data_IF_321296946936
#
_entry.id   IF_321296946936
#
_cell.length_a   1.000
_cell.length_b   1.000
_cell.length_c   1.000
_cell.angle_alpha   90.00
_cell.angle_beta   90.00
_cell.angle_gamma   90.00
#
_symmetry.space_group_name_H-M   'P 1'
#
loop_
_entity.id
_entity.type
_entity.pdbx_description
1 polymer ?
#
# COMPACT_ATOMS: atom_id res chain seq x y z
N UNK A 1 -4.24 2.03 -0.22
CA UNK A 1 -4.02 0.36 -0.08
C UNK A 1 -2.85 -0.13 -0.23
N UNK A 2 -3.14 -1.07 0.71
CA UNK A 2 -1.78 -2.10 1.29
C UNK A 2 -1.31 -3.20 0.62
N UNK A 3 -1.04 -3.65 -0.82
CA UNK A 3 -0.98 -4.43 -1.43
C UNK A 3 0.23 -4.67 -2.08
N UNK A 4 1.23 -5.48 -2.90
CA UNK A 4 2.39 -5.38 -3.07
C UNK A 4 2.39 -6.40 -4.72
N UNK A 5 2.61 -7.17 -4.76
CA UNK A 5 2.26 -8.12 -6.00
C UNK A 5 0.97 -7.85 -6.22
N UNK A 6 -0.10 -8.33 -6.24
CA UNK A 6 -1.18 -7.88 -7.10
C UNK A 6 -1.79 -6.53 -7.04
N UNK A 7 -0.80 -5.72 -7.25
CA UNK A 7 -1.06 -4.38 -6.65
C UNK A 7 -1.73 -3.18 -8.21
N UNK A 8 -1.03 -3.81 -9.29
CA UNK A 8 -1.81 -3.22 -10.53
C UNK A 8 -2.93 -3.99 -10.83
N UNK A 9 -3.53 -4.92 -10.29
CA UNK A 9 -4.42 -5.57 -10.43
C UNK A 9 -5.59 -5.03 -9.45
N UNK A 10 -5.01 -5.16 -8.78
CA UNK A 10 -6.12 -4.37 -7.44
C UNK A 10 -6.96 -3.21 -7.71
N UNK A 11 -5.38 -2.06 -8.18
CA UNK A 11 -5.18 -0.62 -7.89
C UNK A 11 -6.36 -0.24 -9.54
N UNK A 12 -6.31 -1.44 -10.61
CA UNK A 12 -7.18 -1.56 -11.71
C UNK A 12 -8.56 -1.46 -11.22
N UNK A 13 -9.03 -2.17 -10.30
CA UNK A 13 -10.68 -2.81 -9.83
C UNK A 13 -11.13 -1.60 -8.98
N UNK A 14 -9.99 -0.72 -7.88
CA UNK A 14 -10.40 0.13 -7.62
C UNK A 14 -10.58 1.95 -8.46
N UNK A 15 -9.66 2.05 -9.79
CA UNK A 15 -10.10 2.81 -10.57
C UNK A 15 -11.33 2.79 -11.02
N UNK A 16 -11.75 1.67 -11.68
CA UNK A 16 -12.65 1.18 -12.33
C UNK A 16 -13.96 1.38 -11.06
N UNK A 17 -13.76 0.98 -9.94
CA UNK A 17 -15.04 1.70 -8.62
C UNK A 17 -14.87 3.04 -8.75
N UNK A 18 -13.63 4.00 -8.51
CA UNK A 18 -13.73 5.08 -8.58
C UNK A 18 -14.65 5.54 -10.18
N UNK A 19 -14.44 5.04 -11.24
CA UNK A 19 -14.94 5.67 -11.80
C UNK A 19 -16.51 5.49 -12.35
N UNK A 20 -17.20 4.17 -11.58
CA UNK A 20 -18.28 3.57 -11.37
C UNK A 20 -19.48 4.75 -10.99
N UNK A 21 -18.32 4.92 -9.69
CA UNK A 21 -19.00 5.61 -8.88
C UNK A 21 -19.74 6.87 -8.94
N UNK A 22 -18.73 7.79 -10.31
CA UNK A 22 -19.27 9.00 -10.48
C UNK A 22 -20.32 8.83 -11.91
N UNK A 23 -20.04 7.78 -12.48
CA UNK A 23 -21.34 7.48 -13.54
C UNK A 23 -22.46 6.94 -12.51
N UNK A 24 -22.75 6.51 -11.29
CA UNK A 24 -23.94 5.97 -10.88
C UNK A 24 -24.57 7.84 -10.00
N UNK A 25 -23.82 8.37 -9.61
CA UNK A 25 -24.19 10.04 -9.68
C UNK A 25 -24.73 10.63 -10.72
N UNK A 26 -23.98 10.43 -11.74
CA UNK A 26 -24.66 11.28 -13.25
C UNK A 26 -25.97 10.24 -13.17
N UNK A 27 -25.73 8.80 -13.41
CA UNK A 27 -26.93 8.53 -13.62
C UNK A 27 -28.41 8.93 -12.41
N UNK A 28 -28.32 9.26 -11.11
CA UNK A 28 -28.88 9.52 -10.46
C UNK A 28 -29.36 11.02 -10.70
N UNK A 29 -28.37 11.73 -11.06
CA UNK A 29 -28.53 13.16 -10.76
C UNK A 29 -29.74 13.59 -12.02
N UNK A 30 -29.30 12.61 -13.30
CA UNK A 30 -30.36 12.55 -14.43
C UNK A 30 -31.61 12.16 -14.81
N UNK A 31 -31.49 11.43 -13.18
CA UNK A 31 -33.19 10.55 -13.96
C UNK A 31 -33.14 9.23 -14.58
N UNK A 32 -31.55 9.02 -14.78
CA UNK A 32 -31.72 7.52 -15.93
C UNK A 32 -31.43 6.41 -15.01
N UNK A 33 -32.27 6.12 -13.96
CA UNK A 33 -32.76 4.83 -13.63
C UNK A 33 -33.42 3.77 -14.02
N UNK A 34 -34.24 4.39 -14.77
CA UNK A 34 -35.23 3.42 -15.65
C UNK A 34 -34.28 2.96 -16.94
N UNK A 35 -33.46 3.80 -17.50
CA UNK A 35 -32.75 3.04 -18.55
C UNK A 35 -31.86 2.02 -18.07
N UNK A 36 -31.04 2.41 -17.28
CA UNK A 36 -30.44 1.14 -16.28
C UNK A 36 -31.10 -0.09 -16.60
N UNK A 37 -32.12 0.23 -15.95
CA UNK A 37 -33.43 -1.53 -15.51
C UNK A 37 -33.48 -1.83 -16.74
N UNK A 38 -33.77 -1.15 -18.34
CA UNK A 38 -33.67 -1.80 -18.85
C UNK A 38 -32.82 -2.75 -19.67
N UNK A 39 -31.89 -2.31 -19.60
CA UNK A 39 -30.06 -2.70 -19.92
C UNK A 39 -30.10 -4.24 -18.93
N UNK A 40 -30.27 -3.70 -17.79
CA UNK A 40 -30.63 -5.24 -16.74
C UNK A 40 -31.30 -6.41 -17.00
N UNK A 41 -32.61 -6.42 -17.20
CA UNK A 41 -33.76 -7.11 -17.82
C UNK A 41 -33.40 -7.71 -19.06
N UNK A 42 -32.53 -6.55 -20.19
CA UNK A 42 -31.99 -7.16 -21.21
C UNK A 42 -30.77 -8.29 -21.12
N UNK A 43 -29.94 -8.26 -20.36
CA UNK A 43 -28.85 -8.57 -20.07
C UNK A 43 -28.54 -9.84 -19.50
N UNK A 44 -29.64 -10.04 -18.32
CA UNK A 44 -29.47 -10.79 -17.32
C UNK A 44 -31.41 -11.50 -16.93
N UNK A 45 -31.05 -12.94 -16.97
CA UNK A 45 -31.88 -13.91 -15.96
C UNK A 45 -32.04 -13.38 -14.54
N UNK A 46 -33.21 -13.40 -13.56
CA UNK A 46 -33.47 -13.06 -12.57
C UNK A 46 -31.94 -13.86 -11.98
N UNK A 47 -32.31 -15.37 -12.01
CA UNK A 47 -30.88 -16.33 -11.34
C UNK A 47 -29.64 -16.08 -11.88
N UNK A 48 -29.20 -14.99 -12.57
CA UNK A 48 -27.63 -14.49 -13.10
C UNK A 48 -27.46 -13.07 -12.12
N UNK A 49 -28.38 -12.59 -11.39
CA UNK A 49 -27.88 -11.39 -11.15
C UNK A 49 -27.05 -11.90 -9.66
N UNK A 50 -26.03 -10.42 -9.63
CA UNK A 50 -24.95 -10.42 -8.47
C UNK A 50 -26.16 -9.84 -7.44
N UNK A 51 -25.53 -11.06 -6.33
CA UNK A 51 -26.27 -11.19 -4.94
C UNK A 51 -25.35 -10.18 -4.01
N UNK A 52 -25.39 -9.82 -3.43
CA UNK A 52 -24.93 -8.75 -2.38
C UNK A 52 -25.61 -8.78 -0.99
N UNK A 53 -24.43 -8.91 0.41
CA UNK A 53 -24.74 -8.97 1.32
C UNK A 53 -24.78 -7.37 2.02
N UNK A 54 -26.20 -6.86 2.23
CA UNK A 54 -25.94 -5.73 3.30
C UNK A 54 -25.45 -5.39 4.64
N UNK A 55 -25.02 -4.42 5.18
CA UNK A 55 -24.58 -4.52 6.66
C UNK A 55 -25.40 -5.26 7.63
N UNK A 56 -26.69 -5.59 7.55
CA UNK A 56 -27.04 -6.72 8.16
C UNK A 56 -27.42 -8.31 7.85
N UNK A 57 -26.26 -8.76 7.29
CA UNK A 57 -25.86 -10.02 6.92
C UNK A 57 -26.94 -10.66 6.06
N UNK A 58 -27.79 -9.88 5.68
CA UNK A 58 -28.95 -10.47 4.35
C UNK A 58 -28.42 -10.59 2.98
N UNK A 59 -28.74 -11.69 2.39
CA UNK A 59 -28.33 -11.17 1.02
C UNK A 59 -29.46 -10.63 0.22
N UNK A 60 -29.02 -9.32 -0.51
CA UNK A 60 -29.36 -8.50 -1.23
C UNK A 60 -29.26 -8.51 -2.99
N UNK A 61 -30.82 -9.03 -3.26
CA UNK A 61 -30.43 -9.25 -5.02
C UNK A 61 -30.70 -7.71 -5.12
N UNK A 62 -30.03 -7.10 -6.27
CA UNK A 62 -30.13 -5.63 -6.67
C UNK A 62 -30.88 -5.64 -7.59
N UNK A 63 -32.53 -6.19 -7.41
CA UNK A 63 -34.02 -6.26 -8.11
C UNK A 63 -34.00 -4.48 -8.32
N UNK A 64 -35.02 -4.34 -9.06
CA UNK A 64 -35.67 -3.05 -9.72
C UNK A 64 -35.81 -1.78 -8.69
N UNK A 65 -35.54 -1.91 -7.10
CA UNK A 65 -35.25 -0.93 -6.09
C UNK A 65 -34.05 -0.30 -6.05
N UNK A 66 -32.50 -0.83 -6.34
CA UNK A 66 -31.47 -0.30 -6.86
C UNK A 66 -31.53 1.23 -6.96
N UNK A 67 -31.80 1.42 -7.61
CA UNK A 67 -31.82 2.90 -8.66
C UNK A 67 -33.29 3.36 -8.18
N UNK A 68 -33.89 3.05 -7.71
CA UNK A 68 -35.62 3.55 -6.99
C UNK A 68 -35.66 5.23 -6.07
N UNK A 69 -34.24 5.23 -5.76
CA UNK A 69 -34.08 6.82 -5.43
C UNK A 69 -33.24 6.58 -4.26
N UNK A 70 -32.75 5.84 -3.70
CA UNK A 70 -31.67 5.36 -2.96
C UNK A 70 -30.48 4.08 -3.47
N UNK A 71 -29.45 4.54 -3.62
CA UNK A 71 -28.42 3.26 -3.11
C UNK A 71 -28.69 2.55 -1.74
N UNK A 72 -28.73 1.53 -1.38
CA UNK A 72 -28.38 0.54 -0.34
C UNK A 72 -27.35 1.35 0.62
N UNK A 73 -27.68 1.60 2.05
CA UNK A 73 -27.03 2.59 2.93
C UNK A 73 -25.69 1.40 3.15
N UNK A 74 -24.99 2.08 2.83
CA UNK A 74 -23.40 1.35 3.17
C UNK A 74 -22.57 0.98 1.71
N UNK A 75 -23.87 1.35 0.68
CA UNK A 75 -23.30 0.91 -0.81
C UNK A 75 -22.17 1.95 -1.33
N UNK A 76 -20.82 1.83 -0.87
CA UNK A 76 -19.82 3.19 -1.58
C UNK A 76 -19.69 3.27 -2.61
N UNK A 77 -21.05 3.34 -3.59
CA UNK A 77 -20.90 3.62 -5.43
C UNK A 77 -20.43 2.76 -5.63
N UNK A 78 -20.35 1.60 -5.20
CA UNK A 78 -20.58 0.06 -6.22
C UNK A 78 -21.51 -0.78 -7.17
N UNK A 79 -22.49 0.45 -7.02
CA UNK A 79 -24.17 -0.24 -7.29
C UNK A 79 -24.01 -1.39 -8.69
N UNK A 80 -23.38 -0.29 -9.92
CA UNK A 80 -23.42 -1.07 -10.95
C UNK A 80 -22.54 -2.12 -11.21
N UNK A 81 -21.34 -2.27 -10.23
CA UNK A 81 -21.02 -3.14 -10.47
C UNK A 81 -21.75 -4.43 -9.51
N UNK A 82 -22.26 -4.42 -8.58
CA UNK A 82 -22.93 -4.84 -8.08
C UNK A 82 -24.11 -5.86 -8.86
N UNK A 83 -24.47 -4.94 -9.98
CA UNK A 83 -25.55 -5.80 -11.49
C UNK A 83 -25.03 -5.99 -12.17
N UNK A 84 -23.38 -5.99 -12.39
CA UNK A 84 -22.49 -6.83 -13.27
C UNK A 84 -22.08 -5.72 -14.74
N UNK A 85 -22.36 -4.38 -14.60
CA UNK A 85 -22.07 -3.73 -15.33
C UNK A 85 -21.25 -2.47 -14.85
N UNK A 86 -20.84 -1.54 -15.93
CA UNK A 86 -20.24 -0.66 -15.74
C UNK A 86 -20.58 0.65 -15.96
N UNK A 87 -20.10 1.59 -15.92
CA UNK A 87 -20.69 3.48 -16.61
C UNK A 87 -20.73 3.55 -18.32
N UNK A 88 -20.02 2.30 -19.08
CA UNK A 88 -19.50 2.20 -19.99
C UNK A 88 -21.13 1.18 -20.87
N UNK A 89 -21.19 0.65 -20.11
CA UNK A 89 -22.82 -0.38 -20.28
C UNK A 89 -24.02 0.81 -20.54
N UNK A 90 -23.98 1.69 -19.63
CA UNK A 90 -25.50 2.29 -19.88
C UNK A 90 -24.97 3.72 -19.96
N UNK A 91 -24.05 4.27 -20.36
CA UNK A 91 -23.77 5.93 -20.88
C UNK A 91 -23.42 6.07 -22.24
N UNK A 92 -23.73 7.50 -22.59
CA UNK A 92 -23.46 7.46 -24.00
C UNK A 92 -21.59 7.89 -24.27
N UNK A 93 -20.56 7.22 -25.11
CA UNK A 93 -19.63 6.93 -24.91
C UNK A 93 -19.06 8.48 -24.57
N UNK A 94 -19.44 9.02 -24.83
CA UNK A 94 -18.56 10.39 -24.80
C UNK A 94 -19.09 11.46 -23.30
N UNK A 95 -19.93 10.99 -22.82
CA UNK A 95 -20.49 11.66 -21.30
C UNK A 95 -19.40 10.21 -20.88
N UNK A 96 -19.29 8.55 -20.69
CA UNK A 96 -18.68 8.00 -20.15
C UNK A 96 -17.22 8.42 -20.02
N UNK A 97 -16.74 8.90 -21.54
CA UNK A 97 -15.02 9.50 -21.27
C UNK A 97 -15.12 10.90 -20.63
N UNK A 98 -15.74 11.80 -20.32
CA UNK A 98 -16.08 12.76 -19.54
C UNK A 98 -15.88 12.67 -18.19
N UNK A 99 -16.69 11.37 -17.84
CA UNK A 99 -17.00 10.92 -16.22
C UNK A 99 -15.84 10.53 -15.86
N UNK A 100 -15.27 9.80 -16.41
CA UNK A 100 -13.37 8.36 -17.13
C UNK A 100 -12.58 9.80 -16.48
N UNK A 101 -12.60 10.77 -17.50
CA UNK A 101 -11.11 11.46 -16.90
C UNK A 101 -11.23 12.74 -16.10
N UNK A 102 -12.39 12.69 -15.65
CA UNK A 102 -12.35 13.65 -14.35
C UNK A 102 -12.54 12.87 -13.22
N UNK A 103 -13.16 11.36 -12.63
CA UNK A 103 -12.76 10.68 -11.94
C UNK A 103 -11.25 10.11 -11.64
N UNK A 104 -10.61 9.89 -12.61
CA UNK A 104 -9.11 9.57 -13.19
C UNK A 104 -8.06 11.07 -12.40
N UNK A 105 -8.30 12.07 -12.82
CA UNK A 105 -7.82 13.16 -12.52
C UNK A 105 -8.05 13.85 -10.91
N UNK A 106 -9.08 13.34 -10.38
CA UNK A 106 -9.56 13.98 -9.13
C UNK A 106 -9.18 12.86 -8.02
N UNK A 107 -9.27 11.72 -8.40
CA UNK A 107 -8.94 10.26 -7.45
C UNK A 107 -7.83 10.49 -6.76
N UNK A 108 -7.97 10.32 -5.15
CA UNK A 108 -7.21 10.03 -4.21
C UNK A 108 -6.80 9.33 -3.90
N UNK A 109 -5.31 8.79 -3.04
CA UNK A 109 -5.15 7.69 -2.81
C UNK A 109 -3.59 6.78 -2.97
N UNK A 110 -3.01 6.28 -2.22
CA UNK A 110 -1.85 5.70 -2.45
C UNK A 110 -2.26 3.81 -1.75
N UNK A 111 -1.23 3.58 -3.49
CA UNK A 111 -0.89 1.92 -3.56
C UNK A 111 0.36 2.04 -2.88
N UNK A 112 0.32 0.89 -1.96
CA UNK A 112 2.18 0.56 -1.47
C UNK A 112 3.45 -0.18 -2.76
N UNK A 113 2.38 -1.18 -3.74
CA UNK A 113 3.35 -1.89 -4.51
C UNK A 113 4.85 -1.40 -5.01
N UNK A 114 5.34 -1.59 -3.44
CA UNK A 114 6.54 -1.86 -3.77
C UNK A 114 7.41 -2.87 -3.52
N UNK A 115 7.21 -3.34 -4.81
CA UNK A 115 8.08 -4.93 -5.28
C UNK A 115 9.40 -5.36 -4.99
N UNK A 116 10.16 -4.14 -4.60
CA UNK A 116 11.41 -4.25 -4.64
C UNK A 116 11.87 -4.84 -3.04
N UNK A 117 11.32 -3.84 -2.24
CA UNK A 117 11.66 -4.64 -0.54
C UNK A 117 10.05 -6.05 -0.69
N UNK A 118 9.50 -6.18 -1.37
CA UNK A 118 9.35 -7.67 -1.24
C UNK A 118 10.19 -8.85 -1.59
N UNK A 119 11.16 -8.97 -2.26
CA UNK A 119 11.84 -9.45 -2.97
C UNK A 119 13.11 -9.62 -1.41
N UNK A 120 13.43 -8.24 -1.37
CA UNK A 120 14.51 -7.95 -0.10
C UNK A 120 13.83 -8.28 1.67
N UNK A 121 12.83 -8.53 1.70
CA UNK A 121 11.96 -8.51 3.16
C UNK A 121 10.92 -9.57 3.27
N UNK A 122 10.17 -9.57 2.29
CA UNK A 122 8.77 -10.46 2.79
C UNK A 122 8.91 -11.47 2.24
N UNK A 123 9.43 -11.93 0.93
CA UNK A 123 9.11 -13.00 -0.19
C UNK A 123 8.31 -13.22 -0.55
N UNK A 124 7.17 -12.56 -1.12
CA UNK A 124 6.18 -12.38 -0.96
C UNK A 124 5.80 -12.07 -3.08
N UNK A 125 6.94 -12.12 -3.24
CA UNK A 125 7.09 -11.57 -4.87
C UNK A 125 5.94 -13.05 -5.36
N UNK A 126 4.77 -12.56 -6.18
CA UNK A 126 4.33 -13.47 -7.37
C UNK A 126 4.83 -13.39 -8.81
N UNK A 127 5.41 -12.36 -8.90
CA UNK A 127 5.84 -12.23 -10.78
C UNK A 127 7.21 -11.98 -10.37
N UNK A 128 8.08 -12.38 -11.29
CA UNK A 128 9.70 -12.38 -11.64
C UNK A 128 10.13 -10.45 -11.74
N UNK A 129 11.11 -9.69 -10.87
CA UNK A 129 11.23 -8.99 -10.60
C UNK A 129 11.31 -8.18 -12.03
N UNK A 130 11.86 -8.42 -13.05
CA UNK A 130 11.40 -7.58 -14.24
C UNK A 130 10.17 -7.17 -14.72
N UNK A 131 9.21 -8.57 -14.60
CA UNK A 131 7.51 -8.08 -14.99
C UNK A 131 7.52 -7.50 -14.47
N UNK A 132 7.42 -7.59 -12.63
CA UNK A 132 6.80 -6.69 -11.85
C UNK A 132 7.10 -5.26 -11.97
N UNK A 133 8.61 -5.14 -12.02
CA UNK A 133 9.23 -3.45 -12.74
C UNK A 133 8.22 -2.93 -14.11
N UNK A 134 8.01 -3.76 -15.25
CA UNK A 134 7.50 -3.74 -16.49
C UNK A 134 6.34 -2.98 -15.87
N UNK A 135 5.41 -3.52 -15.22
CA UNK A 135 3.35 -3.54 -14.07
C UNK A 135 3.80 -2.43 -13.49
N UNK A 136 4.82 -2.13 -13.04
CA UNK A 136 5.21 -0.57 -11.97
C UNK A 136 5.08 0.47 -13.23
N UNK A 137 5.71 0.59 -14.27
CA UNK A 137 6.13 1.04 -15.21
C UNK A 137 4.96 1.79 -15.91
N UNK A 138 4.08 0.63 -16.37
CA UNK A 138 2.46 0.41 -17.18
C UNK A 138 2.16 1.68 -16.29
N UNK A 139 1.91 1.16 -14.84
CA UNK A 139 0.67 1.87 -14.24
C UNK A 139 1.66 3.27 -14.32
N UNK A 140 2.36 3.84 -13.79
CA UNK A 140 3.00 5.19 -13.79
C UNK A 140 2.86 5.86 -15.54
N UNK A 141 2.79 4.99 -16.54
CA UNK A 141 2.79 5.42 -17.73
C UNK A 141 1.01 6.00 -17.89
N UNK A 142 0.18 5.19 -17.61
CA UNK A 142 -1.33 5.27 -17.28
C UNK A 142 -1.30 6.36 -16.49
N UNK A 143 -0.49 6.83 -15.35
CA UNK A 143 -1.21 7.89 -15.03
C UNK A 143 -1.14 9.55 -15.39
N UNK A 144 0.26 9.47 -15.49
CA UNK A 144 1.05 10.71 -16.85
C UNK A 144 0.09 10.74 -17.96
N UNK A 145 -0.18 9.26 -18.72
CA UNK A 145 -1.25 9.78 -19.71
C UNK A 145 -3.07 10.23 -19.60
N UNK A 146 -3.11 9.83 -18.51
CA UNK A 146 -4.52 10.78 -17.95
C UNK A 146 -4.63 11.03 -16.90
N UNK A 147 -3.50 12.06 -16.56
CA UNK A 147 -3.73 13.11 -15.36
C UNK A 147 -3.86 12.76 -14.32
N UNK A 148 -3.56 11.38 -13.21
CA UNK A 148 -3.87 11.19 -12.15
C UNK A 148 -2.67 11.55 -11.62
N UNK A 149 -3.60 12.90 -10.87
CA UNK A 149 -2.31 13.70 -9.73
C UNK A 149 -2.29 13.61 -8.41
N UNK A 150 -3.26 12.63 -7.83
CA UNK A 150 -3.56 12.80 -6.55
C UNK A 150 -3.64 11.23 -5.92
N UNK A 151 -2.93 10.76 -6.48
CA UNK A 151 -3.04 9.39 -6.23
C UNK A 151 -1.20 8.74 -6.18
N UNK A 152 -0.70 8.12 -5.60
CA UNK A 152 0.77 7.91 -5.00
C UNK A 152 0.87 6.56 -5.64
N UNK A 153 1.52 6.40 -7.00
CA UNK A 153 1.56 5.16 -7.69
C UNK A 153 2.55 3.83 -6.88
N UNK A 154 3.59 4.54 -5.90
CA UNK A 154 3.82 3.36 -4.92
C UNK A 154 4.46 4.27 -3.87
N UNK A 155 4.75 3.40 -3.25
CA UNK A 155 5.01 3.48 -1.49
C UNK A 155 6.10 3.00 -1.01
N UNK A 156 6.97 3.43 -1.58
CA UNK A 156 8.23 2.67 -1.60
C UNK A 156 8.51 2.55 0.22
N UNK A 157 8.81 1.55 0.54
CA UNK A 157 8.67 1.15 1.92
C UNK A 157 9.58 0.45 2.77
N UNK A 158 10.65 1.00 3.50
CA UNK A 158 11.50 0.98 4.13
C UNK A 158 10.74 0.03 6.04
N UNK A 159 9.49 0.31 6.05
CA UNK A 159 9.01 -0.40 7.18
C UNK A 159 9.20 -1.63 7.11
N UNK A 160 8.63 -2.48 5.95
CA UNK A 160 9.17 -4.20 5.96
C UNK A 160 10.87 -4.41 6.10
N UNK A 161 11.41 -3.56 5.52
CA UNK A 161 12.85 -3.94 6.08
C UNK A 161 13.35 -3.57 7.27
N UNK A 162 12.62 -2.68 7.93
CA UNK A 162 12.81 -2.39 9.52
C UNK A 162 12.32 -3.89 10.26
N UNK A 163 11.18 -3.96 9.70
CA UNK A 163 9.86 -5.10 10.54
C UNK A 163 10.57 -6.34 10.44
N UNK A 164 11.44 -6.94 9.10
CA UNK A 164 12.33 -8.10 8.90
C UNK A 164 13.28 -7.96 9.38
N UNK A 165 14.05 -7.05 10.62
CA UNK A 165 14.98 -6.96 11.43
C UNK A 165 16.27 -6.18 11.28
N UNK A 166 16.28 -4.73 9.94
CA UNK A 166 17.17 -4.16 9.40
C UNK A 166 17.02 -3.18 10.64
N UNK A 167 18.58 -2.20 10.90
CA UNK A 167 18.39 -1.18 11.77
C UNK A 167 17.98 -0.55 11.31
N UNK A 168 17.66 0.83 11.70
CA UNK A 168 17.62 2.19 10.74
C UNK A 168 18.27 2.86 9.77
N UNK A 169 19.41 2.86 9.84
CA UNK A 169 20.45 3.05 8.97
C UNK A 169 20.26 1.76 7.74
N UNK A 170 20.23 0.63 7.83
CA UNK A 170 19.83 0.07 6.32
C UNK A 170 18.05 0.30 6.17
N UNK A 171 17.37 0.43 6.80
CA UNK A 171 15.87 0.61 6.59
C UNK A 171 16.12 2.21 5.68
N UNK A 172 16.57 3.12 6.12
CA UNK A 172 16.73 4.47 5.26
C UNK A 172 17.16 3.99 4.27
N UNK A 173 18.65 3.53 3.77
CA UNK A 173 19.58 3.36 2.67
C UNK A 173 18.64 2.61 1.62
N UNK A 174 18.22 1.51 2.06
CA UNK A 174 17.73 0.41 1.25
C UNK A 174 16.20 1.08 0.50
N UNK A 175 15.31 1.68 1.35
CA UNK A 175 14.44 2.61 0.81
C UNK A 175 14.85 3.57 -0.21
N UNK A 176 15.72 4.20 -0.10
CA UNK A 176 15.88 5.29 -0.72
C UNK A 176 16.78 4.67 -1.42
N UNK A 177 17.61 3.83 -1.92
CA UNK A 177 18.44 3.23 -3.09
C UNK A 177 16.65 2.32 -3.83
N UNK A 178 15.99 1.80 -3.20
CA UNK A 178 14.88 1.16 -4.10
C UNK A 178 14.07 2.50 -4.84
N UNK A 179 14.18 3.56 -4.20
CA UNK A 179 13.48 5.00 -4.63
C UNK A 179 14.14 5.44 -6.21
N UNK A 180 15.34 5.44 -5.76
CA UNK A 180 16.66 5.78 -6.89
C UNK A 180 16.52 4.59 -7.65
N UNK A 181 16.18 3.54 -7.36
CA UNK A 181 16.19 2.60 -8.76
C UNK A 181 14.80 3.13 -9.35
N UNK A 182 13.11 3.19 -9.13
CA UNK A 182 11.91 3.34 -9.47
C UNK A 182 12.25 4.95 -10.44
N UNK A 183 13.17 5.92 -10.09
CA UNK A 183 13.22 6.55 -10.70
C UNK A 183 13.99 6.52 -12.11
N UNK A 184 15.02 5.38 -11.60
CA UNK A 184 15.94 5.24 -13.13
C UNK A 184 15.31 4.39 -14.29
N UNK A 185 14.50 3.30 -13.17
CA UNK A 185 13.45 2.92 -14.87
C UNK A 185 12.38 3.58 -15.12
N UNK A 186 12.17 4.29 -14.93
CA UNK A 186 10.87 5.37 -15.41
C UNK A 186 11.21 6.52 -16.02
N UNK A 187 12.80 6.85 -15.79
CA UNK A 187 13.28 7.22 -16.84
C UNK A 187 13.85 6.90 -18.11
N UNK A 188 14.61 5.97 -17.63
CA UNK A 188 14.84 4.78 -18.73
C UNK A 188 13.95 4.53 -20.07
N UNK A 189 12.58 4.56 -19.43
CA UNK A 189 11.07 4.44 -20.56
C UNK A 189 10.42 5.36 -20.84
N UNK A 190 11.52 6.33 -20.58
CA UNK A 190 11.28 8.06 -21.25
C UNK A 190 10.63 8.92 -20.88
N UNK A 191 10.08 8.20 -19.64
CA UNK A 191 8.93 9.09 -19.05
C UNK A 191 10.03 10.66 -17.73
N UNK A 192 9.71 12.19 -18.48
CA UNK A 192 9.89 12.74 -17.09
C UNK A 192 10.20 13.10 -15.97
N UNK A 193 11.21 13.35 -15.21
CA UNK A 193 10.92 13.64 -13.59
C UNK A 193 9.82 14.35 -13.31
N UNK A 194 9.71 15.03 -14.01
CA UNK A 194 8.43 16.30 -12.96
C UNK A 194 6.88 15.36 -13.14
N UNK A 195 7.23 14.49 -14.36
CA UNK A 195 5.99 14.29 -14.45
C UNK A 195 4.93 12.98 -13.44
N UNK A 196 6.35 12.32 -13.20
CA UNK A 196 6.25 11.02 -12.03
C UNK A 196 6.58 11.32 -11.05
N UNK A 197 7.88 11.99 -10.09
CA UNK A 197 8.64 11.87 -9.15
C UNK A 197 7.49 12.36 -7.97
N UNK A 198 6.29 13.84 -8.08
CA UNK A 198 5.22 13.75 -7.18
C UNK A 198 4.55 12.95 -6.82
N UNK A 199 4.28 11.70 -7.83
CA UNK A 199 3.89 10.73 -7.38
C UNK A 199 4.00 9.49 -6.37
N UNK A 200 5.53 9.57 -6.22
CA UNK A 200 6.37 8.68 -4.87
C UNK A 200 6.11 9.23 -4.25
N UNK A 201 5.95 8.27 -2.92
CA UNK A 201 5.64 8.37 -1.51
C UNK A 201 6.99 7.25 -0.99
N UNK A 202 7.33 7.50 0.63
CA UNK A 202 7.76 6.68 1.15
C UNK A 202 7.30 6.32 2.23
N UNK A 203 8.07 4.96 2.70
CA UNK A 203 6.57 4.64 3.89
C UNK A 203 8.51 4.04 4.87
N UNK A 204 8.19 4.42 6.02
CA UNK A 204 9.28 4.06 7.41
C UNK A 204 8.20 3.61 8.23
N UNK A 205 9.42 2.78 9.27
CA UNK A 205 9.12 2.55 10.47
C UNK A 205 9.78 3.31 11.30
N UNK A 206 8.99 3.58 12.59
CA UNK A 206 9.75 4.03 13.63
C UNK A 206 10.19 3.62 15.00
N UNK A 207 11.05 3.07 15.06
CA UNK A 207 11.01 2.11 16.63
C UNK A 207 11.52 3.24 18.01
N UNK A 208 12.66 2.56 18.50
CA UNK A 208 13.02 3.02 19.88
C UNK A 208 14.46 3.40 20.02
N UNK A 209 15.17 3.75 18.80
CA UNK A 209 16.54 4.08 18.24
C UNK A 209 16.57 5.69 18.47
N UNK A 210 17.72 6.10 18.71
CA UNK A 210 17.78 7.63 18.42
C UNK A 210 18.05 7.88 17.13
N UNK A 211 18.29 7.11 15.90
CA UNK A 211 18.37 7.31 14.36
C UNK A 211 17.32 7.55 14.17
N UNK A 212 15.94 6.89 14.81
CA UNK A 212 14.65 7.18 14.01
C UNK A 212 14.22 8.52 14.21
N UNK A 213 14.42 9.75 15.11
CA UNK A 213 15.05 11.20 15.03
C UNK A 213 14.93 11.79 14.25
N UNK A 214 15.88 11.48 12.87
CA UNK A 214 16.34 12.13 11.56
C UNK A 214 16.05 11.44 10.32
N UNK A 215 15.36 10.28 10.55
CA UNK A 215 15.00 9.49 9.45
C UNK A 215 14.56 10.01 8.30
N UNK A 216 13.54 11.04 8.49
CA UNK A 216 12.83 12.08 7.79
C UNK A 216 13.53 13.13 7.62
N UNK A 217 14.00 13.48 8.12
CA UNK A 217 15.39 14.80 8.09
C UNK A 217 16.35 14.10 7.17
N UNK A 218 17.07 13.03 7.13
CA UNK A 218 18.18 12.96 6.28
C UNK A 218 17.25 12.63 5.24
N UNK A 219 16.34 11.42 4.86
CA UNK A 219 15.73 11.01 3.87
C UNK A 219 15.53 12.78 2.65
N UNK A 220 14.93 13.35 3.21
CA UNK A 220 14.66 14.59 2.76
C UNK A 220 15.82 15.32 2.01
N UNK A 221 16.69 15.37 2.70
CA UNK A 221 18.43 15.76 2.57
C UNK A 221 18.72 15.02 1.01
N UNK A 222 18.79 13.89 1.38
CA UNK A 222 19.09 13.11 0.55
C UNK A 222 18.43 13.31 -0.57
N UNK A 223 17.25 12.89 -0.71
CA UNK A 223 16.24 12.92 -2.09
C UNK A 223 16.33 14.61 -2.68
N UNK A 224 16.64 15.50 -2.09
CA UNK A 224 16.25 17.26 -2.32
C UNK A 224 17.38 17.15 -3.36
N UNK A 225 18.68 16.70 -2.67
CA UNK A 225 19.87 16.95 -3.13
C UNK A 225 19.97 16.24 -4.72
N UNK A 226 19.79 14.72 -4.12
CA UNK A 226 19.60 14.16 -5.45
C UNK A 226 18.54 14.60 -6.92
N UNK A 227 17.31 15.02 -6.60
CA UNK A 227 16.53 15.51 -7.49
C UNK A 227 16.42 16.67 -7.79
N UNK A 228 17.54 17.45 -7.52
CA UNK A 228 17.89 18.91 -8.24
C UNK A 228 19.33 19.04 -8.73
N UNK A 229 20.36 18.11 -8.43
CA UNK A 229 21.28 18.02 -8.58
C UNK A 229 22.02 17.07 -9.78
N UNK A 230 21.74 15.61 -9.74
CA UNK A 230 21.30 14.64 -11.36
C UNK A 230 19.96 14.79 -11.58
N UNK A 231 18.99 15.41 -11.48
CA UNK A 231 17.52 14.38 -12.23
C UNK A 231 16.82 15.74 -12.73
N UNK A 232 17.59 17.07 -12.18
CA UNK A 232 17.15 18.27 -12.85
C UNK A 232 15.70 18.68 -12.46
N UNK A 233 14.74 17.74 -11.60
CA UNK A 233 13.63 17.94 -11.32
C UNK A 233 13.18 19.09 -10.45
N UNK A 234 12.11 19.66 -10.72
CA UNK A 234 11.57 20.97 -10.01
C UNK A 234 11.08 20.71 -8.38
N UNK A 235 11.14 21.71 -7.87
CA UNK A 235 10.78 22.40 -6.58
C UNK A 235 9.63 21.00 -6.10
N UNK A 236 8.84 20.77 -6.78
CA UNK A 236 7.69 19.80 -6.38
C UNK A 236 8.36 18.30 -6.19
N UNK A 237 8.99 17.99 -7.20
CA UNK A 237 9.75 16.84 -7.43
C UNK A 237 10.88 16.73 -6.46
N UNK A 238 11.49 17.62 -6.00
CA UNK A 238 12.45 17.98 -5.10
C UNK A 238 12.05 17.18 -3.24
N UNK A 239 10.46 17.71 -2.95
CA UNK A 239 9.78 17.18 -1.93
C UNK A 239 9.73 15.37 -1.46
N UNK A 240 10.52 15.18 -0.63
CA UNK A 240 10.36 14.03 -0.59
C UNK A 240 8.47 14.02 0.71
N UNK A 241 8.08 12.82 0.47
CA UNK A 241 6.64 12.85 1.49
C UNK A 241 6.48 11.06 2.04
N UNK A 242 6.65 11.20 2.98
CA UNK A 242 6.58 9.91 3.87
C UNK A 242 5.79 9.64 5.21
N UNK A 243 5.12 8.60 4.81
CA UNK A 243 4.49 8.02 5.58
C UNK A 243 5.43 7.17 7.13
N UNK A 244 4.74 7.64 8.30
CA UNK A 244 5.47 6.67 9.40
C UNK A 244 4.77 5.39 10.36
N UNK A 245 4.87 4.45 10.30
CA UNK A 245 4.02 3.51 11.13
C UNK A 245 4.81 3.65 12.60
N UNK A 246 4.58 3.16 13.40
CA UNK A 246 5.34 2.96 14.42
C UNK A 246 5.79 1.57 14.43
N UNK A 247 6.75 0.75 15.14
CA UNK A 247 7.25 -0.61 14.74
C UNK A 247 6.73 -1.58 15.10
N UNK A 248 5.96 -2.51 14.71
CA UNK A 248 5.24 -3.78 15.05
C UNK A 248 6.67 -4.47 15.95
N UNK A 249 7.78 -4.76 15.67
CA UNK A 249 8.97 -5.21 16.19
C UNK A 249 8.61 -4.64 17.88
N UNK A 250 8.53 -3.46 18.01
CA UNK A 250 8.35 -3.34 19.68
C UNK A 250 7.85 -3.20 20.46
N UNK A 251 6.60 -4.40 19.32
CA UNK A 251 5.42 -4.76 20.25
C UNK A 251 5.55 -5.98 21.09
N UNK A 252 5.10 -6.38 22.17
CA UNK A 252 5.85 -7.17 23.27
C UNK A 252 4.24 -8.25 23.40
N UNK A 253 4.36 -9.79 23.61
CA UNK A 253 2.88 -10.57 24.59
C UNK A 253 3.02 -10.09 25.66
N UNK A 254 4.12 -9.87 26.34
CA UNK A 254 4.12 -9.56 27.99
C UNK A 254 4.34 -8.45 28.23
N UNK A 255 3.47 -8.22 29.42
CA UNK A 255 3.02 -6.88 30.03
C UNK A 255 2.91 -6.03 28.76
N UNK A 256 1.56 -6.33 28.03
CA UNK A 256 0.95 -5.99 26.49
C UNK A 256 0.37 -4.57 26.97
N UNK A 257 0.00 -4.04 27.78
CA UNK A 257 -0.35 -2.35 28.49
C UNK A 257 0.57 -1.49 28.24
N UNK A 258 2.27 -2.21 28.10
CA UNK A 258 3.47 -0.76 28.27
C UNK A 258 3.29 -0.56 26.46
N UNK A 259 3.18 -1.80 25.61
CA UNK A 259 3.16 -1.46 23.77
C UNK A 259 2.34 0.32 23.73
N UNK A 260 1.76 0.60 24.55
CA UNK A 260 0.95 1.69 24.29
C UNK A 260 2.02 2.99 24.80
N UNK A 261 2.77 2.52 25.28
CA UNK A 261 3.76 3.67 26.22
C UNK A 261 5.30 3.79 24.94
N UNK A 262 5.62 2.22 24.20
CA UNK A 262 6.23 2.46 23.43
C UNK A 262 6.09 3.05 22.08
N UNK A 263 4.69 2.81 21.65
CA UNK A 263 4.02 3.32 20.58
C UNK A 263 3.61 4.67 20.77
N UNK A 264 3.63 5.40 21.95
CA UNK A 264 3.42 6.96 21.97
C UNK A 264 4.95 7.57 21.73
N UNK A 265 5.77 6.88 22.31
CA UNK A 265 7.05 7.66 22.02
C UNK A 265 7.37 7.36 20.56
N UNK A 266 7.58 6.32 19.69
CA UNK A 266 7.72 6.37 18.93
C UNK A 266 6.77 7.52 17.96
N UNK A 267 5.07 7.40 18.24
CA UNK A 267 4.64 8.57 17.36
C UNK A 267 5.23 10.33 17.88
N UNK A 268 5.83 10.16 18.72
CA UNK A 268 6.29 11.48 18.93
C UNK A 268 7.49 11.81 18.53
N UNK A 269 8.28 10.54 18.14
CA UNK A 269 9.71 10.93 16.94
C UNK A 269 9.20 11.55 15.93
N UNK A 270 8.12 10.78 15.11
CA UNK A 270 7.75 10.60 13.91
C UNK A 270 7.05 12.35 13.71
N UNK A 271 6.17 12.83 14.42
CA UNK A 271 5.79 14.24 14.50
C UNK A 271 6.70 14.85 14.45
N UNK A 272 7.61 14.86 15.03
CA UNK A 272 8.94 16.26 15.49
C UNK A 272 9.67 16.19 14.56
N UNK A 273 9.90 14.71 13.76
CA UNK A 273 10.86 14.81 12.59
C UNK A 273 9.83 15.11 11.48
N UNK A 274 8.65 15.99 11.44
CA UNK A 274 7.65 16.05 10.60
C UNK A 274 7.19 15.35 9.38
N UNK A 275 6.43 14.19 9.68
CA UNK A 275 6.56 12.99 9.20
C UNK A 275 5.06 13.70 8.27
N UNK A 276 4.51 13.08 7.30
CA UNK A 276 3.05 13.51 6.78
C UNK A 276 2.66 13.01 6.62
N UNK A 277 2.19 11.87 6.87
CA UNK A 277 1.41 10.83 8.05
C UNK A 277 1.54 10.12 8.76
N UNK A 278 0.88 9.44 9.92
CA UNK A 278 1.31 9.04 11.13
C UNK A 278 0.63 7.71 11.06
N UNK A 279 0.56 6.43 11.53
CA UNK A 279 -0.16 5.47 11.74
C UNK A 279 0.35 4.87 13.64
N UNK A 280 -0.15 4.88 14.23
CA UNK A 280 -0.07 4.74 15.54
C UNK A 280 -0.70 2.88 15.53
N UNK A 281 0.62 1.89 15.89
CA UNK A 281 -0.05 0.36 16.34
C UNK A 281 -0.70 0.25 17.44
N UNK A 282 -2.12 -0.69 17.54
CA UNK A 282 -2.62 -0.78 18.58
C UNK A 282 -1.42 -1.74 19.39
N UNK A 283 -1.84 -1.80 20.81
CA UNK A 283 -1.12 -2.33 21.88
C UNK A 283 -1.27 -3.50 22.00
N UNK A 284 -2.50 -4.32 21.18
CA UNK A 284 -2.54 -6.10 21.36
C UNK A 284 -2.22 -6.11 19.79
N UNK A 285 -1.60 -5.67 18.79
CA UNK A 285 -1.11 -6.36 17.59
C UNK A 285 -0.04 -7.31 17.72
N UNK A 286 0.21 -7.25 18.92
CA UNK A 286 1.69 -8.44 19.24
C UNK A 286 0.57 -10.06 19.14
N UNK A 287 -0.52 -9.76 19.90
CA UNK A 287 -1.20 -11.21 19.99
C UNK A 287 -2.16 -11.82 19.02
N UNK A 288 -2.82 -10.22 18.14
CA UNK A 288 -4.03 -10.47 17.52
C UNK A 288 -4.53 -9.14 16.75
N UNK A 289 -5.42 -9.66 16.23
CA UNK A 289 -5.89 -8.35 15.09
C UNK A 289 -6.50 -7.27 16.45
N UNK A 290 -6.43 -6.10 15.69
CA UNK A 290 -6.59 -5.41 16.92
C UNK A 290 -8.51 -5.22 17.27
N UNK A 291 -8.71 -4.61 17.98
CA UNK A 291 -10.05 -4.43 18.96
C UNK A 291 -10.47 -3.23 18.67
N UNK A 292 -12.09 -3.12 18.92
CA UNK A 292 -12.46 -1.54 18.89
C UNK A 292 -11.79 -0.57 19.92
N UNK A 293 -11.72 -1.22 21.32
CA UNK A 293 -10.89 -0.78 22.05
C UNK A 293 -9.36 0.09 21.73
N UNK A 294 -8.60 -1.44 21.41
CA UNK A 294 -7.26 -1.09 21.16
C UNK A 294 -7.35 -0.11 19.79
N UNK A 295 -8.02 -0.15 18.91
CA UNK A 295 -7.72 1.01 18.29
C UNK A 295 -8.06 2.32 18.19
N UNK A 296 -8.81 2.42 19.13
CA UNK A 296 -9.80 4.02 19.96
C UNK A 296 -8.46 4.28 20.88
N UNK A 297 -7.35 3.59 21.52
CA UNK A 297 -6.69 3.58 22.20
C UNK A 297 -5.34 4.50 21.14
N UNK A 298 -5.03 3.82 19.93
CA UNK A 298 -4.11 4.05 19.60
C UNK A 298 -4.18 5.10 18.66
N UNK A 299 -5.65 5.63 18.14
CA UNK A 299 -6.49 6.91 17.84
C UNK A 299 -6.15 8.06 19.07
N UNK A 300 -5.86 7.20 20.16
CA UNK A 300 -6.17 8.71 21.31
C UNK A 300 -4.40 8.97 21.39
N UNK A 301 -3.60 8.38 21.27
CA UNK A 301 -2.27 8.45 20.72
C UNK A 301 -1.80 10.10 20.51
N UNK A 302 -2.30 9.73 18.98
CA UNK A 302 -2.14 10.55 18.14
C UNK A 302 -2.98 12.28 18.73
N UNK A 303 -3.86 11.77 19.09
CA UNK A 303 -4.79 13.46 19.64
C UNK A 303 -4.46 13.90 21.00
N UNK A 304 -4.03 13.12 22.23
CA UNK A 304 -2.99 13.41 22.72
C UNK A 304 -1.93 14.34 22.74
N UNK A 305 -1.15 13.45 21.66
CA UNK A 305 -0.01 14.85 20.89
C UNK A 305 -0.43 15.38 20.15
N UNK A 306 -1.04 15.98 19.88
CA UNK A 306 -1.68 16.82 18.70
C UNK A 306 -2.54 18.40 19.83
N UNK A 307 -2.96 17.52 20.57
CA UNK A 307 -3.77 18.68 21.05
C UNK A 307 -3.60 18.72 22.49
N UNK A 308 -2.95 17.99 23.18
CA UNK A 308 -2.55 18.35 24.31
C UNK A 308 -1.02 18.68 24.98
N UNK A 309 -0.22 17.85 23.78
CA UNK A 309 1.71 18.41 23.78
C UNK A 309 1.47 19.74 23.46
N UNK A 310 1.84 20.46 24.23
CA UNK A 310 2.07 21.82 23.62
C UNK A 310 3.07 22.21 22.19
N UNK A 311 4.65 21.52 22.14
CA UNK A 311 5.41 21.36 21.54
C UNK A 311 4.93 20.95 19.93
N UNK A 312 3.77 20.47 19.88
CA UNK A 312 3.60 19.79 18.46
C UNK A 312 2.72 21.10 17.54
N UNK A 313 2.48 22.04 18.48
CA UNK A 313 1.98 23.15 18.16
C UNK A 313 3.05 24.13 17.03
N UNK A 314 4.57 23.26 17.40
CA UNK A 314 5.52 24.03 16.50
C UNK A 314 5.94 23.74 15.64
N UNK A 315 6.31 24.36 14.51
CA UNK A 315 6.91 23.54 13.32
C UNK A 315 8.34 23.24 13.75
N UNK A 316 8.82 22.30 13.35
CA UNK A 316 9.97 21.18 13.59
C UNK A 316 10.83 21.93 15.17
N UNK A 317 9.97 21.25 16.04
CA UNK A 317 10.69 21.50 17.41
C UNK A 317 12.13 20.65 17.25
N UNK A 318 12.60 20.17 17.16
CA UNK A 318 13.90 19.62 16.94
C UNK A 318 14.79 20.44 16.32
N UNK A 319 14.64 21.73 15.54
CA UNK A 319 15.65 22.89 15.06
C UNK A 319 16.64 22.56 15.74
N UNK A 320 17.90 23.18 15.36
CA UNK A 320 18.82 23.54 16.46
C UNK A 320 19.29 22.97 17.24
N UNK A 321 18.49 21.43 18.34
CA UNK A 321 19.08 20.69 18.91
C UNK A 321 20.11 20.13 18.30
N UNK A 322 21.45 20.22 19.38
CA UNK A 322 22.65 20.01 18.89
C UNK A 322 23.10 18.69 18.71
N UNK A 323 22.01 17.33 19.46
CA UNK A 323 22.09 16.30 19.12
C UNK A 323 21.38 15.97 17.71
N UNK A 324 20.74 16.37 17.56
CA UNK A 324 19.60 16.61 16.13
C UNK A 324 20.91 16.62 14.93
N UNK A 325 21.47 17.92 14.97
CA UNK A 325 21.89 18.43 13.90
C UNK A 325 23.49 17.37 14.00
N UNK A 326 23.91 17.11 14.97
CA UNK A 326 25.05 15.69 14.87
C UNK A 326 24.85 14.36 14.37
N UNK A 327 23.44 14.22 14.97
CA UNK A 327 23.00 12.73 14.54
C UNK A 327 22.42 12.83 13.15
N UNK A 328 21.78 14.08 12.56
CA UNK A 328 21.30 13.80 11.11
C UNK A 328 22.74 14.02 10.27
N UNK A 329 23.98 14.57 10.60
CA UNK A 329 25.03 14.24 9.52
C UNK A 329 26.08 12.85 9.80
N UNK A 330 25.81 12.55 10.54
CA UNK A 330 26.62 10.76 11.22
C UNK A 330 25.23 9.94 10.53
N UNK A 331 24.15 10.11 10.09
CA UNK A 331 23.50 8.99 9.31
C UNK A 331 23.67 9.11 8.22
N UNK A 332 23.23 10.17 7.45
CA UNK A 332 23.62 10.79 6.22
C UNK A 332 25.00 10.27 6.18
N UNK A 333 25.97 10.54 6.41
CA UNK A 333 27.56 10.02 6.04
C UNK A 333 27.65 8.12 5.78
N UNK A 334 26.52 7.78 6.96
CA UNK A 334 26.78 6.24 6.96
C UNK A 334 25.35 5.23 6.09
N UNK A 335 24.57 6.34 5.39
CA UNK A 335 23.13 5.94 4.77
C UNK A 335 24.51 6.17 3.39
N UNK A 336 25.10 6.88 3.12
CA UNK A 336 25.99 7.31 1.57
C UNK A 336 26.85 5.96 1.58
N UNK A 337 27.61 5.74 2.97
CA UNK A 337 28.62 4.26 2.76
C UNK A 337 27.78 3.09 2.47
N UNK A 338 26.41 2.82 2.63
CA UNK A 338 25.55 2.05 2.50
C UNK A 338 25.08 1.89 1.13
N UNK A 339 24.98 3.23 0.26
CA UNK A 339 24.87 3.46 -1.17
C UNK A 339 26.16 2.91 -1.91
N UNK A 340 27.40 3.07 -1.40
CA UNK A 340 28.64 3.16 -2.22
C UNK A 340 28.51 1.40 -2.23
N UNK A 341 28.31 0.50 -0.99
CA UNK A 341 28.05 -0.60 -0.80
C UNK A 341 27.13 -1.44 -1.97
N UNK A 342 26.18 -1.05 -2.17
CA UNK A 342 25.10 -1.50 -3.03
C UNK A 342 25.89 -1.21 -4.67
N UNK A 343 26.40 0.12 -4.47
CA UNK A 343 26.83 0.44 -6.17
C UNK A 343 27.76 -0.63 -6.72
N UNK A 344 28.58 -0.91 -5.61
CA UNK A 344 29.80 -1.85 -5.65
C UNK A 344 29.34 -3.24 -6.26
N UNK A 345 28.08 -3.51 -6.27
CA UNK A 345 27.31 -5.10 -6.11
C UNK A 345 26.55 -4.87 -7.65
N UNK A 346 26.19 -3.61 -8.32
CA UNK A 346 26.07 -3.52 -9.56
C UNK A 346 24.54 -2.65 -8.97
N UNK A 347 24.22 -1.55 -8.14
CA UNK A 347 22.86 -1.32 -7.97
C UNK A 347 22.14 -2.35 -7.12
N UNK A 348 21.04 -1.60 -6.87
CA UNK A 348 19.83 -2.41 -6.42
C UNK A 348 19.62 -4.35 -6.55
N UNK A 349 19.71 -4.01 -7.81
CA UNK A 349 19.22 -5.37 -8.58
C UNK A 349 20.35 -6.49 -8.77
N UNK A 350 21.28 -5.70 -9.02
CA UNK A 350 22.65 -6.52 -9.28
C UNK A 350 23.24 -7.04 -7.37
N UNK A 351 22.92 -6.27 -6.63
CA UNK A 351 22.78 -6.46 -4.76
C UNK A 351 21.64 -7.79 -4.83
N UNK A 352 20.43 -7.24 -5.37
CA UNK A 352 19.21 -8.37 -4.77
C UNK A 352 19.46 -10.05 -5.57
N UNK A 353 20.27 -10.09 -6.73
CA UNK A 353 20.84 -11.35 -7.64
C UNK A 353 21.84 -12.13 -6.31
N UNK A 354 22.63 -11.14 -5.83
CA UNK A 354 23.73 -11.70 -4.40
C UNK A 354 22.94 -12.07 -3.18
N UNK A 355 21.77 -11.76 -3.45
CA UNK A 355 21.09 -11.57 -1.71
C UNK A 355 21.86 -10.79 -1.10
N UNK A 356 22.41 -9.72 -1.02
CA UNK A 356 23.35 -8.98 -0.09
C UNK A 356 22.21 -8.20 0.43
N UNK A 357 21.25 -7.63 0.23
CA UNK A 357 19.91 -6.78 0.83
C UNK A 357 19.26 -7.72 2.29
N UNK A 358 19.25 -8.92 1.92
CA UNK A 358 18.30 -10.38 2.47
C UNK A 358 19.47 -10.62 3.65
N UNK A 359 20.41 -10.82 3.19
CA UNK A 359 21.99 -11.46 4.10
C UNK A 359 21.92 -10.28 5.00
N UNK A 360 21.80 -9.35 4.71
CA UNK A 360 22.29 -7.67 5.67
C UNK A 360 20.72 -7.95 6.66
N UNK A 361 19.56 -7.76 5.99
CA UNK A 361 18.26 -8.03 7.11
C UNK A 361 18.55 -9.16 8.29
N UNK A 362 18.78 -9.90 7.52
CA UNK A 362 19.10 -11.42 8.31
C UNK A 362 19.93 -10.90 9.60
N UNK A 363 21.62 -10.92 9.46
CA UNK A 363 22.60 -10.54 10.11
C UNK A 363 21.70 -9.70 11.15
N UNK A 364 21.80 -8.18 10.78
CA UNK A 364 20.86 -7.62 11.65
C UNK A 364 20.12 -7.67 13.07
N UNK A 365 18.68 -8.61 12.41
CA UNK A 365 18.07 -9.48 13.02
C UNK A 365 18.20 -9.99 14.13
N UNK A 366 19.50 -10.82 13.69
CA UNK A 366 20.07 -12.12 14.47
C UNK A 366 20.51 -11.05 15.57
N UNK A 367 21.72 -10.15 15.18
CA UNK A 367 22.15 -9.27 16.46
C UNK A 367 21.46 -8.97 17.34
N UNK A 368 20.21 -7.74 17.27
CA UNK A 368 19.12 -7.22 18.11
C UNK A 368 18.71 -8.97 18.58
N UNK A 369 18.00 -10.24 17.86
CA UNK A 369 17.24 -10.96 18.91
C UNK A 369 18.78 -11.63 19.75
N UNK A 370 20.03 -11.76 19.70
CA UNK A 370 20.92 -11.79 20.50
C UNK A 370 21.52 -11.21 21.55
N UNK A 371 21.21 -9.42 21.46
CA UNK A 371 21.14 -8.80 22.46
C UNK A 371 19.88 -8.81 23.07
N UNK A 372 18.77 -8.92 23.01
CA UNK A 372 17.57 -9.26 23.94
C UNK A 372 17.24 -10.36 24.30
N UNK A 373 18.14 -11.83 23.84
CA UNK A 373 18.04 -12.40 24.57
C UNK A 373 19.31 -12.22 26.12
N UNK A 374 20.37 -11.96 26.08
CA UNK A 374 21.41 -11.49 26.33
C UNK A 374 21.15 -10.99 27.75
N UNK A 375 20.37 -9.49 26.93
CA UNK A 375 19.95 -8.77 28.07
C UNK A 375 20.50 -7.75 28.16
N UNK A 376 21.21 -7.34 27.05
CA UNK A 376 22.43 -6.37 26.45
C UNK A 376 21.33 -5.38 25.90
N UNK A 377 20.34 -5.68 25.15
CA UNK A 377 18.79 -4.52 24.91
C UNK A 377 17.94 -4.95 25.77
N UNK A 378 17.71 -3.91 26.68
CA UNK A 378 16.78 -4.12 27.90
C UNK A 378 15.69 -3.88 27.37
N UNK A 379 14.59 -4.78 27.50
CA UNK A 379 13.06 -4.45 27.31
C UNK A 379 12.18 -4.54 28.78
N UNK A 380 11.51 -3.52 29.02
CA UNK A 380 10.63 -3.80 29.94
C UNK A 380 9.41 -4.47 30.17
N UNK A 381 9.35 -5.33 31.34
CA UNK A 381 8.19 -6.40 31.20
C UNK A 381 8.56 -7.67 30.80
N UNK A 382 9.88 -7.63 29.82
CA UNK A 382 10.21 -8.82 28.84
C UNK A 382 11.58 -9.50 29.31
N UNK A 383 12.67 -8.86 29.35
CA UNK A 383 13.68 -9.17 30.09
C UNK A 383 14.30 -8.05 30.91
N UNK A 384 13.78 -7.60 31.34
CA UNK A 384 13.98 -6.22 32.31
C UNK A 384 12.95 -6.15 32.86
N UNK A 385 12.56 -5.44 34.46
CA UNK A 385 12.10 -5.21 35.26
C UNK A 385 10.77 -6.13 35.34
N UNK A 386 10.72 -7.31 35.75
CA UNK A 386 9.86 -8.38 35.46
C UNK A 386 8.80 -8.39 36.17
N UNK A 387 7.41 -8.75 36.32
CA UNK A 387 6.34 -8.58 37.44
C UNK A 387 6.92 -10.08 38.15
N UNK A 388 6.84 -9.91 39.77
CA UNK A 388 7.41 -10.49 40.75
C UNK A 388 6.07 -11.91 40.54
N UNK A 389 5.15 -11.64 39.83
CA UNK A 389 3.75 -12.73 39.55
C UNK A 389 4.11 -13.11 38.37
N UNK A 390 5.34 -12.91 37.33
CA UNK A 390 5.36 -13.92 36.40
C UNK A 390 4.50 -12.76 35.46
N UNK A 391 4.99 -12.58 34.20
CA UNK A 391 4.44 -11.69 32.93
C UNK A 391 3.88 -12.94 32.17
N UNK A 392 2.33 -13.58 32.73
CA UNK A 392 1.74 -14.03 31.62
C UNK A 392 1.80 -13.21 30.14
N UNK A 393 1.48 -14.13 29.46
CA UNK A 393 0.99 -13.62 28.41
C UNK A 393 -0.61 -13.37 28.01
N UNK A 394 -1.28 -12.16 28.31
CA UNK A 394 -2.63 -12.40 28.25
C UNK A 394 -3.51 -13.11 26.77
N UNK A 395 -4.05 -14.13 26.96
CA UNK A 395 -4.93 -14.21 25.51
C UNK A 395 -5.82 -13.15 25.42
N UNK A 396 -6.30 -13.03 23.80
CA UNK A 396 -7.11 -11.83 23.93
C UNK A 396 -8.66 -12.61 23.87
N UNK A 397 -9.59 -11.95 24.67
CA UNK A 397 -10.61 -12.55 25.29
C UNK A 397 -11.62 -12.58 23.58
N UNK A 398 -11.25 -11.82 22.51
CA UNK A 398 -12.03 -11.80 21.11
C UNK A 398 -11.05 -11.97 20.36
N UNK A 399 -10.70 -12.98 19.45
CA UNK A 399 -10.29 -12.66 17.60
C UNK A 399 -11.00 -12.96 16.90
N UNK A 400 -10.78 -11.60 16.09
CA UNK A 400 -11.84 -11.42 15.39
C UNK A 400 -11.39 -11.89 13.97
N UNK A 401 -11.70 -12.77 13.38
CA UNK A 401 -12.07 -13.85 12.26
C UNK A 401 -13.24 -13.47 11.50
N UNK A 402 -12.98 -13.97 9.30
CA UNK A 402 -14.24 -14.11 9.04
C UNK A 402 -14.82 -15.66 9.32
N UNK A 403 -16.21 -15.14 9.22
CA UNK A 403 -17.64 -16.46 10.19
C UNK A 403 -16.83 -17.53 8.59
N UNK A 404 -17.69 -18.70 8.78
CA UNK A 404 -18.06 -19.71 7.79
C UNK A 404 -18.76 -19.62 6.82
N UNK A 405 -19.96 -18.80 7.22
CA UNK A 405 -20.68 -18.00 5.94
C UNK A 405 -20.56 -16.88 5.05
N UNK A 406 -19.43 -16.30 6.06
CA UNK A 406 -18.94 -15.05 4.98
C UNK A 406 -17.56 -15.54 4.07
N UNK A 407 -17.20 -17.13 4.01
CA UNK A 407 -16.09 -17.57 3.11
C UNK A 407 -17.22 -18.07 2.04
N UNK A 408 -17.87 -18.63 2.88
CA UNK A 408 -18.88 -19.61 1.88
C UNK A 408 -19.95 -18.76 0.79
N UNK A 409 -19.86 -17.70 1.68
CA UNK A 409 -20.52 -16.50 0.55
C UNK A 409 -20.01 -15.91 -0.53
N UNK A 410 -18.32 -15.44 -0.56
CA UNK A 410 -17.25 -15.28 -1.14
C UNK A 410 -17.21 -16.34 -2.07
N UNK A 411 -17.07 -17.48 -1.66
CA UNK A 411 -16.72 -18.16 -2.65
C UNK A 411 -17.70 -18.19 -4.02
N UNK A 412 -19.41 -18.63 -3.08
CA UNK A 412 -20.12 -18.47 -4.23
C UNK A 412 -20.29 -17.40 -5.55
N UNK A 413 -20.07 -15.97 -4.50
CA UNK A 413 -19.93 -14.71 -5.35
C UNK A 413 -19.04 -14.78 -6.32
N UNK A 414 -17.61 -15.57 -5.97
CA UNK A 414 -17.04 -15.81 -6.80
C UNK A 414 -16.94 -16.37 -7.74
N UNK A 415 -17.87 -17.93 -7.83
CA UNK A 415 -18.04 -18.93 -8.98
C UNK A 415 -19.65 -18.29 -9.52
N UNK A 416 -20.25 -17.81 -9.32
CA UNK A 416 -21.16 -17.04 -9.87
C UNK A 416 -20.77 -15.38 -10.77
N UNK A 417 -19.74 -14.82 -10.74
CA UNK A 417 -18.82 -13.91 -11.39
C UNK A 417 -18.31 -14.31 -12.72
N UNK A 418 -17.84 -15.69 -12.03
CA UNK A 418 -17.30 -16.89 -13.30
C UNK A 418 -17.80 -17.21 -14.67
N UNK A 419 -19.19 -17.38 -13.69
CA UNK A 419 -20.03 -18.51 -14.77
C UNK A 419 -20.89 -17.28 -15.60
N UNK A 420 -20.83 -16.41 -14.86
CA UNK A 420 -21.63 -15.03 -16.11
C UNK A 420 -20.70 -14.56 -16.99
N UNK A 421 -19.42 -14.45 -17.18
CA UNK A 421 -18.58 -13.88 -17.69
C UNK A 421 -17.38 -14.78 -18.41
N UNK A 422 -17.94 -15.91 -18.26
CA UNK A 422 -17.19 -17.32 -19.00
C UNK A 422 -16.54 -16.52 -20.38
N UNK A 423 -17.53 -16.28 -21.44
CA UNK A 423 -16.95 -16.06 -22.82
C UNK A 423 -16.02 -14.65 -22.79
N UNK A 424 -16.14 -13.83 -22.30
CA UNK A 424 -15.80 -12.14 -22.05
C UNK A 424 -14.33 -12.47 -21.63
N UNK A 425 -14.63 -13.51 -20.08
CA UNK A 425 -13.06 -13.34 -19.72
C UNK A 425 -11.86 -14.34 -20.31
N UNK A 426 -12.13 -15.15 -21.34
CA UNK A 426 -11.42 -16.08 -21.67
C UNK A 426 -10.86 -15.01 -23.18
N UNK A 427 -11.93 -14.02 -24.01
CA UNK A 427 -11.37 -12.96 -24.66
C UNK A 427 -10.56 -11.87 -23.94
N UNK A 428 -10.63 -11.53 -22.71
CA UNK A 428 -9.99 -10.79 -22.06
C UNK A 428 -8.54 -11.11 -21.79
N UNK A 429 -8.49 -12.28 -21.09
CA UNK A 429 -7.80 -12.81 -20.69
C UNK A 429 -6.18 -13.09 -21.61
N UNK A 430 -6.67 -13.62 -22.71
CA UNK A 430 -6.20 -13.74 -24.28
C UNK A 430 -5.25 -12.60 -24.59
N UNK A 431 -6.30 -11.56 -24.70
CA UNK A 431 -5.60 -10.05 -25.23
C UNK A 431 -4.86 -9.44 -24.13
N UNK A 432 -5.02 -9.80 -22.76
CA UNK A 432 -3.97 -9.27 -21.73
C UNK A 432 -2.56 -10.18 -22.14
N UNK A 433 -2.87 -11.46 -22.33
CA UNK A 433 -1.15 -12.01 -22.63
C UNK A 433 -0.74 -12.00 -23.76
N UNK A 434 -1.44 -11.27 -25.00
CA UNK A 434 -0.85 -10.80 -26.11
C UNK A 434 -0.25 -9.25 -25.92
N UNK A 435 -0.92 -8.70 -24.91
CA UNK A 435 -0.25 -7.05 -24.85
C UNK A 435 0.72 -7.65 -24.09
N UNK A 436 1.26 -8.57 -23.04
CA UNK A 436 2.22 -8.78 -22.35
C UNK A 436 3.54 -8.84 -22.97
N UNK A 437 3.32 -10.19 -24.40
CA UNK A 437 4.07 -10.38 -25.25
C UNK A 437 4.23 -9.20 -26.09
N UNK A 438 3.13 -8.20 -26.45
CA UNK A 438 3.98 -7.37 -27.71
C UNK A 438 4.67 -6.23 -26.96
N UNK A 439 4.68 -6.35 -25.68
CA UNK A 439 5.12 -5.31 -24.94
C UNK A 439 4.30 -3.90 -24.49
N UNK A 440 3.18 -3.97 -24.64
CA UNK A 440 2.15 -2.83 -24.40
C UNK A 440 2.14 -2.84 -23.45
N UNK A 441 1.17 -2.03 -22.83
CA UNK A 441 0.82 -1.41 -21.51
C UNK A 441 -0.29 -2.24 -21.03
N UNK A 442 0.02 -3.33 -20.26
CA UNK A 442 -0.52 -4.05 -19.07
C UNK A 442 -1.75 -3.11 -18.53
N UNK A 443 -1.23 -2.21 -17.69
CA UNK A 443 -2.04 -1.73 -17.00
C UNK A 443 -3.77 -0.87 -17.77
N UNK A 444 -3.29 -0.70 -19.14
CA UNK A 444 -4.62 0.00 -19.86
C UNK A 444 -5.25 -1.22 -20.18
N UNK A 445 -5.16 -2.15 -20.15
CA UNK A 445 -5.68 -3.55 -20.57
C UNK A 445 -5.72 -3.79 -19.23
N UNK A 446 -5.58 -3.69 -18.01
CA UNK A 446 -6.02 -4.33 -17.15
C UNK A 446 -7.44 -3.91 -16.24
N UNK A 447 -7.54 -2.70 -16.94
CA UNK A 447 -8.46 -1.39 -16.79
C UNK A 447 -10.07 -2.04 -17.44
N UNK A 448 -9.67 -2.72 -18.44
CA UNK A 448 -10.78 -3.66 -19.11
C UNK A 448 -10.57 -4.74 -18.56
N UNK A 449 -9.80 -5.44 -18.48
CA UNK A 449 -10.03 -7.20 -18.21
C UNK A 449 -10.62 -7.47 -16.22
N UNK A 450 -10.43 -6.61 -15.93
CA UNK A 450 -10.52 -6.63 -14.54
C UNK A 450 -12.41 -6.45 -14.39
N UNK A 451 -12.92 -5.68 -15.40
CA UNK A 451 -14.41 -5.84 -15.65
C UNK A 451 -15.22 -7.22 -14.93
N UNK A 452 -14.51 -8.12 -16.13
CA UNK A 452 -14.55 -9.22 -16.52
C UNK A 452 -14.18 -10.73 -15.67
N UNK A 453 -13.06 -10.45 -15.05
CA UNK A 453 -11.67 -11.21 -14.76
C UNK A 453 -11.96 -11.34 -13.24
N UNK A 454 -11.90 -11.89 -12.67
CA UNK A 454 -11.62 -12.35 -10.91
C UNK A 454 -9.82 -12.40 -10.89
N UNK A 455 -9.37 -12.44 -9.60
CA UNK A 455 -8.20 -11.39 -9.56
C UNK A 455 -7.35 -13.26 -9.66
N UNK A 456 -7.48 -14.12 -9.41
CA UNK A 456 -7.11 -15.53 -9.28
C UNK A 456 -7.31 -16.04 -10.92
N UNK A 457 -7.69 -15.39 -11.98
CA UNK A 457 -7.95 -15.80 -13.73
C UNK A 457 -6.52 -14.39 -14.02
N UNK A 458 -6.55 -13.52 -13.55
CA UNK A 458 -5.62 -12.47 -14.24
C UNK A 458 -4.48 -12.95 -13.92
N UNK A 459 -4.11 -13.59 -12.69
CA UNK A 459 -2.84 -13.72 -12.10
C UNK A 459 -2.10 -15.07 -13.11
N UNK A 460 -3.15 -16.16 -13.26
CA UNK A 460 -2.86 -16.92 -13.65
C UNK A 460 -2.34 -16.89 -14.84
N UNK A 461 -3.25 -16.15 -16.15
CA UNK A 461 -2.78 -15.66 -17.48
C UNK A 461 -1.31 -14.86 -16.94
N UNK A 462 -1.25 -14.00 -16.26
CA UNK A 462 0.06 -13.51 -16.56
C UNK A 462 1.12 -14.59 -15.90
N UNK A 463 1.14 -15.20 -15.28
CA UNK A 463 2.25 -16.09 -14.86
C UNK A 463 2.29 -16.98 -16.56
N UNK A 464 1.97 -17.15 -17.25
CA UNK A 464 2.11 -18.12 -18.26
C UNK A 464 2.90 -17.23 -19.24
N UNK A 465 2.93 -15.96 -19.10
CA UNK A 465 3.40 -14.87 -20.27
C UNK A 465 4.50 -14.85 -19.90
N UNK A 466 4.55 -13.51 -18.06
CA UNK A 466 5.49 -12.61 -17.06
C UNK A 466 5.94 -13.51 -16.31
N UNK A 467 6.30 -14.97 -16.12
CA UNK A 467 6.68 -15.96 -15.22
C UNK A 467 6.57 -15.91 -13.90
N UNK A 468 5.93 -16.83 -13.21
CA UNK A 468 5.66 -16.88 -11.29
C UNK A 468 7.24 -16.75 -10.81
N UNK A 469 6.92 -16.00 -10.05
CA UNK A 469 8.26 -15.84 -9.43
C UNK A 469 8.85 -16.86 -8.79
N UNK A 470 10.00 -17.20 -8.58
CA UNK A 470 10.85 -18.46 -8.16
C UNK A 470 11.81 -18.05 -7.18
N UNK A 471 12.11 -18.57 -6.02
CA UNK A 471 13.25 -17.81 -5.25
C UNK A 471 14.47 -18.62 -5.66
N UNK A 472 15.27 -17.61 -5.95
CA UNK A 472 16.57 -18.39 -5.91
C UNK A 472 17.13 -18.95 -4.17
N UNK A 473 17.05 -19.94 -4.15
CA UNK A 473 17.76 -20.94 -2.99
C UNK A 473 19.06 -21.02 -3.69
#
# INVERSE_FOLDING_TARGET
MTINGPAPMLLAFFMNAAIDQECEKYIIQHSLQKEVNKIIEAKYTIELLPKYVGTNGKAIIPLNGFFNGALPEGNDGLGLRLLGLSGADVLPADVYQQIKATALSTVRGTVQADILKEDQAQNTCIFSTEFALKLMGDVQEYFIKNKVQNFYSVSISGYHIAEAGANPITQLAFTLANGFTYVEYYLSRGMHIDDFAPNLSFFFSNGMDPEYSVIGRVARKIWAKAMKLKYKGNDRSQKLKYHIQTSGRSLHAQEIDFNDIRTTLQALYAIYDNCNSLHTNAYDEAITTPTEESVRRAMAIQLIINRELGTAKNENPNQGAFLIEELTDLVEAAVMNEFNRISERGGVLGAMERMYQRNKIQEESLYYETLKHNGEYPIVGVNTFLNKNGSPTILPTEVIRSTTEEKEFQITALKAFQQRNVAESAIRLKRLQAVAVSNGNLFEELMETVKYCSLGQITNALYSVGGQYRRNM
#
